data_IF_246099560307
#
_entry.id   IF_246099560307
#
_cell.length_a   1.000
_cell.length_b   1.000
_cell.length_c   1.000
_cell.angle_alpha   90.00
_cell.angle_beta   90.00
_cell.angle_gamma   90.00
#
_symmetry.space_group_name_H-M   'P 1'
#
loop_
_entity.id
_entity.type
_entity.pdbx_description
1 polymer ?
#
# COMPACT_ATOMS: atom_id res chain seq x y z
N UNK A 1 -6.20 -12.15 4.36
CA UNK A 1 -6.75 -13.14 4.25
C UNK A 1 -5.57 -14.56 4.67
N UNK A 2 -5.03 -14.74 3.88
CA UNK A 2 -3.97 -15.73 3.07
C UNK A 2 -2.97 -15.79 4.83
N UNK A 3 -2.53 -14.88 5.68
CA UNK A 3 -1.55 -14.82 6.66
C UNK A 3 -2.34 -15.17 7.85
N UNK A 4 -4.35 -15.04 7.56
CA UNK A 4 -5.29 -15.78 8.66
C UNK A 4 -5.28 -17.26 8.54
N UNK A 5 -4.89 -17.80 7.24
CA UNK A 5 -5.36 -18.72 6.64
C UNK A 5 -4.11 -19.93 7.29
N UNK A 6 -2.54 -19.36 7.13
CA UNK A 6 -2.01 -19.46 7.48
C UNK A 6 -1.57 -20.12 9.24
N UNK A 7 -2.04 -18.46 9.82
CA UNK A 7 -2.40 -19.38 11.38
C UNK A 7 -3.00 -20.05 11.61
N UNK A 8 -4.32 -20.16 11.11
CA UNK A 8 -4.97 -21.48 10.98
C UNK A 8 -4.40 -22.73 10.51
N UNK A 9 -3.83 -22.88 9.46
CA UNK A 9 -3.07 -24.10 9.55
C UNK A 9 -1.96 -24.65 10.72
N UNK A 10 -1.88 -24.22 11.37
CA UNK A 10 -1.36 -24.57 12.83
C UNK A 10 -2.09 -25.25 13.42
N UNK A 11 -3.50 -24.99 13.56
CA UNK A 11 -4.39 -25.63 14.58
C UNK A 11 -4.74 -26.82 13.58
N UNK A 12 -4.37 -27.18 12.33
CA UNK A 12 -4.92 -28.32 11.87
C UNK A 12 -3.68 -29.62 11.28
N UNK A 13 -2.66 -29.16 12.25
CA UNK A 13 -1.47 -30.07 12.35
C UNK A 13 -1.11 -30.18 10.53
N UNK A 14 -1.39 -29.61 9.82
CA UNK A 14 -0.87 -29.49 8.60
C UNK A 14 0.30 -29.27 8.37
N UNK A 15 1.61 -28.68 9.29
CA UNK A 15 2.87 -28.26 9.25
C UNK A 15 3.82 -29.11 10.18
N UNK A 16 4.69 -29.49 9.36
CA UNK A 16 5.69 -29.93 10.56
C UNK A 16 7.16 -28.89 11.29
N UNK A 17 7.00 -28.65 10.92
CA UNK A 17 7.58 -27.14 11.86
C UNK A 17 7.10 -26.34 12.32
N UNK A 18 7.40 -25.57 13.72
CA UNK A 18 6.71 -25.04 14.68
C UNK A 18 5.88 -23.44 14.26
N UNK A 19 4.48 -23.90 13.70
CA UNK A 19 3.90 -22.68 12.36
C UNK A 19 4.03 -21.19 13.49
N UNK A 20 4.06 -21.47 14.78
CA UNK A 20 4.18 -20.48 15.35
C UNK A 20 5.62 -19.36 15.23
N UNK A 21 6.43 -20.29 15.23
CA UNK A 21 7.65 -19.73 14.67
C UNK A 21 7.81 -18.62 12.96
N UNK A 22 7.18 -19.01 11.81
CA UNK A 22 7.02 -18.78 11.14
C UNK A 22 6.05 -17.17 11.15
N UNK A 23 5.19 -18.02 11.60
CA UNK A 23 4.17 -16.49 12.39
C UNK A 23 5.14 -15.75 12.62
N UNK A 24 5.44 -15.55 14.14
CA UNK A 24 6.60 -14.98 15.07
C UNK A 24 7.44 -14.15 13.80
N UNK A 25 7.80 -15.07 13.02
CA UNK A 25 9.53 -14.40 11.94
C UNK A 25 8.12 -13.00 10.95
N UNK A 26 7.23 -13.80 10.74
CA UNK A 26 6.59 -12.96 9.42
C UNK A 26 5.90 -11.52 10.50
N UNK A 27 5.72 -11.22 11.36
CA UNK A 27 5.08 -10.65 12.07
C UNK A 27 6.18 -9.26 12.71
N UNK A 28 7.53 -9.97 12.78
CA UNK A 28 8.75 -9.35 12.93
C UNK A 28 9.29 -8.66 11.69
N UNK A 29 9.43 -9.58 10.13
CA UNK A 29 9.85 -8.57 9.20
C UNK A 29 8.90 -7.86 9.08
N UNK A 30 7.39 -8.30 9.28
CA UNK A 30 6.35 -7.03 8.48
C UNK A 30 6.35 -5.60 9.42
N UNK A 31 6.97 -6.22 10.72
CA UNK A 31 7.21 -4.65 11.62
C UNK A 31 8.01 -3.82 10.78
N UNK A 32 9.30 -4.50 10.90
CA UNK A 32 10.64 -3.89 10.59
C UNK A 32 10.69 -3.05 8.95
N UNK A 33 9.49 -3.76 7.67
CA UNK A 33 9.25 -3.55 6.91
C UNK A 33 8.37 -2.34 7.20
N UNK A 34 7.21 -1.95 7.97
CA UNK A 34 6.58 -0.94 8.30
C UNK A 34 7.18 -0.30 8.96
N UNK A 35 8.15 -0.42 10.06
CA UNK A 35 8.95 0.85 10.35
C UNK A 35 9.95 1.41 9.50
N UNK A 36 10.49 0.60 8.12
CA UNK A 36 11.28 1.69 7.11
C UNK A 36 10.54 2.15 6.02
N UNK A 37 9.20 1.98 6.00
CA UNK A 37 8.24 2.90 5.43
C UNK A 37 8.07 4.00 6.17
N UNK A 38 7.87 4.09 7.33
CA UNK A 38 7.79 4.98 8.28
C UNK A 38 8.51 6.22 7.95
N UNK A 39 10.51 5.88 8.25
CA UNK A 39 11.22 6.40 7.91
C UNK A 39 11.12 6.84 6.56
N UNK A 40 11.15 6.14 5.11
CA UNK A 40 10.90 6.81 4.19
C UNK A 40 10.59 7.48 3.32
N UNK A 41 9.09 7.68 4.52
CA UNK A 41 7.82 8.45 3.99
C UNK A 41 8.36 9.62 4.79
N UNK A 42 8.95 9.65 6.08
CA UNK A 42 9.05 11.09 6.70
C UNK A 42 10.17 11.90 5.97
N UNK A 43 11.24 11.12 5.28
CA UNK A 43 12.56 11.34 4.20
C UNK A 43 12.14 11.98 3.63
N UNK A 44 10.98 10.97 2.49
CA UNK A 44 10.71 11.20 0.71
C UNK A 44 9.38 11.67 1.06
N UNK A 45 8.59 12.88 0.86
CA UNK A 45 7.31 12.65 0.23
C UNK A 45 7.31 12.83 -1.19
N UNK A 46 6.83 11.60 -1.97
CA UNK A 46 6.51 11.73 -3.23
C UNK A 46 4.87 12.03 -3.96
N UNK A 47 5.39 12.82 -4.95
CA UNK A 47 3.97 12.88 -5.52
C UNK A 47 3.52 11.74 -5.82
N UNK A 48 1.82 11.85 -5.71
CA UNK A 48 1.02 10.93 -5.87
C UNK A 48 0.90 10.72 -7.91
N UNK A 49 0.79 9.29 -7.42
CA UNK A 49 0.70 8.84 -9.20
C UNK A 49 -1.51 9.06 -9.41
N UNK A 50 -2.07 9.62 -8.69
CA UNK A 50 -3.45 10.43 -8.73
C UNK A 50 -3.16 12.04 -8.07
N UNK A 51 -2.44 13.01 -8.95
CA UNK A 51 -2.78 14.19 -8.74
C UNK A 51 -3.72 15.10 -7.93
N UNK A 52 -5.11 14.86 -8.69
CA UNK A 52 -6.51 14.92 -7.55
C UNK A 52 -6.83 14.45 -6.34
N UNK A 53 -5.94 12.68 -6.17
CA UNK A 53 -6.04 12.37 -4.64
C UNK A 53 -6.35 13.18 -3.78
N UNK A 54 -5.69 14.26 -3.37
CA UNK A 54 -5.82 14.77 -2.49
C UNK A 54 -7.00 15.69 -2.20
N UNK A 55 -7.44 16.86 -3.26
CA UNK A 55 -8.75 17.63 -3.52
C UNK A 55 -9.82 16.68 -3.36
N UNK A 56 -10.19 15.48 -3.86
CA UNK A 56 -11.46 14.58 -4.13
C UNK A 56 -11.04 14.26 -2.60
N UNK A 57 -10.25 13.80 -1.76
CA UNK A 57 -10.55 13.15 -0.40
C UNK A 57 -10.55 14.15 0.82
N UNK A 58 -9.73 15.09 0.62
CA UNK A 58 -9.53 16.23 1.83
C UNK A 58 -10.11 17.44 1.53
N UNK A 59 -10.55 17.69 2.51
CA UNK A 59 -10.67 19.07 2.77
C UNK A 59 -9.42 20.04 2.97
N UNK A 60 -9.42 20.61 2.00
CA UNK A 60 -8.19 21.39 2.22
C UNK A 60 -8.12 22.80 2.21
N UNK A 61 -7.89 23.59 3.85
CA UNK A 61 -7.51 24.62 4.28
C UNK A 61 -7.28 25.67 3.07
N UNK A 62 -7.91 26.84 2.84
CA UNK A 62 -7.08 27.54 2.23
C UNK A 62 -5.87 28.51 2.96
N UNK A 63 -5.55 27.91 4.12
CA UNK A 63 -4.71 28.83 4.95
C UNK A 63 -3.79 27.83 5.54
N UNK A 64 -2.75 27.50 5.96
CA UNK A 64 -1.87 26.72 6.75
C UNK A 64 -2.50 27.12 7.96
N UNK A 65 -2.10 25.89 9.20
CA UNK A 65 -2.53 26.13 9.83
C UNK A 65 -1.65 27.33 10.97
N UNK A 66 -2.11 28.50 11.96
CA UNK A 66 -1.40 29.33 12.63
C UNK A 66 -0.03 28.65 12.88
N UNK A 67 0.13 27.36 13.87
CA UNK A 67 1.19 26.89 14.23
C UNK A 67 2.18 26.01 13.13
N UNK A 68 1.96 25.62 11.95
CA UNK A 68 2.70 25.80 10.85
C UNK A 68 3.17 27.61 10.18
N UNK A 69 2.53 28.22 10.36
CA UNK A 69 2.83 29.84 9.43
C UNK A 69 3.62 29.94 11.06
N UNK A 70 3.87 29.90 12.20
CA UNK A 70 4.39 30.19 12.98
C UNK A 70 6.16 29.58 13.31
N UNK A 71 6.49 28.50 12.32
CA UNK A 71 7.22 27.50 12.60
C UNK A 71 7.90 27.19 11.75
N UNK A 72 6.60 27.10 10.02
CA UNK A 72 7.56 26.96 9.06
C UNK A 72 7.73 28.63 8.12
N UNK A 73 9.23 28.70 7.73
CA UNK A 73 9.43 29.69 7.09
C UNK A 73 8.38 30.08 5.88
N UNK A 74 8.30 28.82 5.16
CA UNK A 74 7.43 28.86 3.47
C UNK A 74 6.14 29.78 3.83
N UNK A 75 5.48 29.20 5.29
CA UNK A 75 4.07 29.33 5.31
C UNK A 75 3.84 30.74 5.94
N UNK A 76 5.15 31.17 6.88
CA UNK A 76 5.03 32.28 7.77
C UNK A 76 4.93 33.51 6.99
N UNK A 77 5.71 33.58 5.72
CA UNK A 77 5.47 34.83 4.60
C UNK A 77 4.56 34.60 3.51
N UNK A 78 4.17 33.30 3.13
CA UNK A 78 3.22 32.67 2.10
C UNK A 78 1.89 32.13 2.80
N UNK A 79 0.94 33.19 2.98
CA UNK A 79 -0.38 32.11 3.50
C UNK A 79 -1.35 31.09 2.27
N UNK A 80 -0.33 31.55 1.01
CA UNK A 80 -1.37 30.99 -0.07
C UNK A 80 -0.19 29.55 -0.77
N UNK A 81 0.91 29.55 0.06
CA UNK A 81 1.75 28.88 0.11
C UNK A 81 1.65 27.33 -0.42
N UNK A 82 0.72 26.72 0.79
CA UNK A 82 0.13 25.43 0.23
C UNK A 82 -0.80 25.47 -0.26
N UNK A 83 -2.34 25.93 -0.88
CA UNK A 83 -2.95 26.30 -2.16
C UNK A 83 -1.60 26.40 -3.72
N UNK A 84 -0.95 26.70 -3.68
CA UNK A 84 0.26 27.27 -4.70
C UNK A 84 0.91 25.42 -4.51
N UNK A 85 1.37 25.41 -3.64
CA UNK A 85 2.00 23.22 -3.61
C UNK A 85 0.61 22.77 -4.41
N UNK A 86 0.07 22.71 -3.57
CA UNK A 86 -1.41 21.60 -4.18
C UNK A 86 -1.77 21.93 -5.93
N UNK A 87 -2.08 23.31 -6.27
CA UNK A 87 -2.36 22.95 -7.54
C UNK A 87 -1.56 23.28 -8.40
N UNK A 88 0.22 23.39 -8.48
CA UNK A 88 1.50 22.96 -8.89
C UNK A 88 1.51 21.81 -9.18
N UNK A 89 1.18 20.97 -8.21
CA UNK A 89 1.13 19.23 -7.98
C UNK A 89 0.13 18.58 -8.44
N UNK A 90 -1.05 19.15 -9.05
CA UNK A 90 -1.88 19.29 -9.77
C UNK A 90 -1.53 19.54 -11.44
N UNK A 91 -0.67 19.94 -11.75
CA UNK A 91 -0.57 20.53 -12.94
C UNK A 91 -0.16 19.42 -14.11
N UNK A 92 0.00 18.28 -13.92
CA UNK A 92 0.37 16.96 -14.40
C UNK A 92 -1.12 16.37 -14.91
N UNK A 93 -2.25 16.82 -14.49
CA UNK A 93 -3.63 16.04 -14.73
C UNK A 93 -4.21 16.86 -15.94
N UNK A 94 -4.72 16.70 -16.58
CA UNK A 94 -5.74 17.27 -17.64
C UNK A 94 -6.83 17.83 -16.41
N UNK A 95 -7.43 19.23 -17.23
CA UNK A 95 -8.58 19.73 -16.34
C UNK A 95 -9.68 18.64 -17.17
N UNK A 96 -10.61 17.89 -16.26
CA UNK A 96 -11.62 16.94 -16.66
C UNK A 96 -12.29 16.97 -14.98
N UNK A 97 -13.38 16.52 -14.82
CA UNK A 97 -14.18 16.07 -13.33
C UNK A 97 -13.64 14.94 -13.36
N UNK A 98 -12.69 14.75 -11.56
CA UNK A 98 -12.01 13.53 -11.52
C UNK A 98 -12.78 12.80 -10.22
N UNK A 99 -13.46 11.39 -10.41
CA UNK A 99 -13.72 10.86 -9.67
C UNK A 99 -13.01 11.04 -8.27
N UNK A 100 -13.69 10.45 -6.65
CA UNK A 100 -12.99 10.35 -5.65
C UNK A 100 -11.94 9.32 -6.12
N UNK A 101 -12.18 8.45 -6.60
CA UNK A 101 -11.58 6.75 -6.66
C UNK A 101 -11.33 6.58 -8.40
N UNK A 102 -10.01 6.61 -9.01
CA UNK A 102 -9.60 6.37 -10.04
C UNK A 102 -10.17 4.88 -10.44
N UNK A 103 -11.42 4.77 -11.17
CA UNK A 103 -11.43 3.25 -12.19
C UNK A 103 -10.97 3.46 -13.23
N UNK A 104 -9.92 2.30 -13.45
CA UNK A 104 -9.11 1.89 -14.43
C UNK A 104 -10.46 1.56 -15.70
N UNK A 105 -9.76 1.50 -16.82
CA UNK A 105 -10.37 0.45 -18.28
C UNK A 105 -9.48 -0.70 -18.12
N UNK A 106 -10.47 -1.32 -17.85
CA UNK A 106 -10.16 -2.83 -18.00
C UNK A 106 -10.76 -3.75 -19.47
N UNK A 107 -11.22 -3.05 -20.14
CA UNK A 107 -12.15 -3.25 -20.95
C UNK A 107 -13.13 -4.40 -20.73
N UNK A 108 -13.31 -5.42 -21.19
CA UNK A 108 -14.13 -6.65 -21.22
C UNK A 108 -14.36 -7.07 -19.65
N UNK A 109 -12.89 -6.74 -18.91
CA UNK A 109 -13.05 -7.29 -17.85
C UNK A 109 -13.41 -5.73 -16.11
N UNK A 110 -13.66 -5.09 -17.03
CA UNK A 110 -14.51 -3.87 -16.32
C UNK A 110 -15.12 -4.31 -15.14
N UNK A 111 -15.95 -5.32 -15.38
CA UNK A 111 -16.77 -5.69 -14.30
C UNK A 111 -16.41 -6.53 -13.35
N UNK A 112 -15.28 -6.85 -13.28
CA UNK A 112 -14.82 -7.59 -12.02
C UNK A 112 -14.23 -6.21 -11.32
N UNK A 113 -14.01 -5.52 -11.29
CA UNK A 113 -13.63 -3.96 -10.99
C UNK A 113 -14.87 -3.95 -9.34
N UNK A 114 -16.55 -4.25 -9.85
CA UNK A 114 -17.44 -4.10 -9.25
C UNK A 114 -17.24 -4.82 -8.20
N UNK A 115 -16.81 -6.01 -8.60
CA UNK A 115 -17.02 -7.47 -7.69
C UNK A 115 -15.65 -7.33 -6.73
N UNK A 116 -14.62 -7.19 -7.15
CA UNK A 116 -13.28 -6.91 -6.15
C UNK A 116 -13.57 -5.35 -5.38
N UNK A 117 -14.10 -4.43 -5.42
CA UNK A 117 -14.37 -3.32 -4.86
C UNK A 117 -15.58 -3.04 -4.48
N UNK A 118 -16.57 -3.20 -3.97
CA UNK A 118 -18.11 -2.49 -4.26
C UNK A 118 -18.14 -1.12 -3.67
N UNK A 119 -18.53 -0.21 -4.57
CA UNK A 119 -18.81 1.56 -4.25
C UNK A 119 -19.22 1.43 -2.86
N UNK A 120 -18.72 2.40 -2.26
CA UNK A 120 -19.03 2.44 -0.98
C UNK A 120 -20.81 3.56 -0.58
N UNK A 121 -20.93 3.75 -1.59
CA UNK A 121 -22.65 4.83 -1.80
C UNK A 121 -23.45 3.00 -1.59
N UNK A 122 -23.34 1.92 -1.75
CA UNK A 122 -24.46 0.96 -1.51
C UNK A 122 -24.22 -0.06 -0.67
N UNK A 123 -23.15 0.45 0.20
CA UNK A 123 -22.78 -1.13 0.94
C UNK A 123 -22.91 -0.27 3.13
N UNK A 124 -22.56 -0.52 3.86
CA UNK A 124 -22.80 -0.89 4.87
C UNK A 124 -21.78 0.16 5.89
N UNK A 125 -21.90 1.23 6.39
CA UNK A 125 -20.72 1.81 7.04
C UNK A 125 -19.82 1.49 7.32
N UNK A 126 -19.20 0.78 8.00
CA UNK A 126 -18.10 -0.08 8.20
C UNK A 126 -16.98 0.12 6.93
N UNK A 127 -17.93 -0.26 5.76
CA UNK A 127 -17.10 0.07 4.45
C UNK A 127 -16.14 1.46 4.35
N UNK A 128 -17.14 2.40 4.90
CA UNK A 128 -16.49 3.71 4.57
C UNK A 128 -15.17 3.97 5.45
N UNK A 129 -15.49 3.18 6.70
CA UNK A 129 -14.01 2.86 7.79
C UNK A 129 -13.02 2.48 7.21
N UNK A 130 -13.15 0.96 6.39
CA UNK A 130 -11.98 0.42 5.60
C UNK A 130 -11.25 1.45 4.62
N UNK A 131 -12.30 2.13 4.07
CA UNK A 131 -11.79 2.78 3.11
C UNK A 131 -11.01 4.06 3.30
N UNK A 132 -11.58 4.72 4.63
CA UNK A 132 -10.94 5.55 4.84
C UNK A 132 -9.62 5.55 5.21
N UNK A 133 -9.33 4.47 6.01
CA UNK A 133 -8.26 3.47 6.75
C UNK A 133 -7.56 3.45 5.31
N UNK A 134 -7.96 3.07 3.93
CA UNK A 134 -6.90 2.94 2.89
C UNK A 134 -6.44 3.75 2.64
N UNK A 135 -5.05 3.71 2.90
CA UNK A 135 -4.03 4.69 2.43
C UNK A 135 -4.02 6.07 2.29
N UNK A 136 -2.73 6.72 2.26
CA UNK A 136 -2.74 8.56 2.05
C UNK A 136 -2.93 8.40 0.30
N UNK A 137 -2.51 9.95 0.41
CA UNK A 137 -2.76 10.63 -1.04
C UNK A 137 -1.13 10.47 -1.86
N UNK A 138 -0.59 10.51 -0.51
CA UNK A 138 1.39 10.62 -1.40
C UNK A 138 1.92 9.21 -1.18
N UNK A 139 2.96 9.30 -2.45
CA UNK A 139 3.33 8.13 -2.41
C UNK A 139 4.20 8.12 -1.34
N UNK A 140 4.75 6.74 -1.47
CA UNK A 140 6.11 6.19 -0.55
C UNK A 140 7.09 5.27 -1.61
N UNK A 141 8.14 5.64 -1.55
CA UNK A 141 9.65 4.62 -1.99
C UNK A 141 9.26 3.03 -2.18
N UNK A 142 8.59 2.67 -1.77
CA UNK A 142 7.61 0.97 -2.02
C UNK A 142 5.87 1.02 -1.54
N UNK A 143 5.61 0.10 -1.83
CA UNK A 143 4.36 -0.03 -1.76
C UNK A 143 4.05 -1.24 -0.51
N UNK A 144 3.06 -0.71 0.20
CA UNK A 144 2.83 -1.57 1.47
C UNK A 144 2.03 -2.94 1.24
N UNK A 145 1.24 -2.39 0.83
CA UNK A 145 0.22 -3.94 0.03
C UNK A 145 1.59 -5.03 -0.90
N UNK A 146 2.54 -4.61 -1.53
CA UNK A 146 3.26 -5.32 -2.12
C UNK A 146 3.90 -6.42 -1.25
N UNK A 147 4.27 -4.66 -0.30
CA UNK A 147 5.14 -5.69 0.56
C UNK A 147 4.60 -6.95 1.55
N UNK A 148 3.20 -6.79 1.83
CA UNK A 148 2.76 -7.92 2.58
C UNK A 148 2.33 -9.06 1.91
N UNK A 149 1.87 -8.62 0.34
CA UNK A 149 1.81 -9.36 -0.33
C UNK A 149 3.31 -10.62 -0.44
N UNK A 150 4.77 -9.99 -0.58
CA UNK A 150 5.31 -10.87 -1.02
C UNK A 150 6.03 -11.42 0.19
N UNK A 151 6.01 -10.89 1.55
CA UNK A 151 5.96 -11.45 2.83
C UNK A 151 5.65 -12.95 3.26
N UNK A 152 3.83 -12.86 2.72
CA UNK A 152 3.23 -14.03 2.41
C UNK A 152 3.47 -14.67 1.54
N UNK A 153 3.92 -14.54 0.32
CA UNK A 153 4.35 -15.67 -0.59
C UNK A 153 6.30 -16.41 -0.13
N UNK A 154 6.83 -15.43 0.41
CA UNK A 154 7.98 -15.96 1.26
C UNK A 154 7.43 -16.93 2.12
N UNK A 155 7.09 -16.68 3.09
CA UNK A 155 6.52 -17.63 3.87
C UNK A 155 5.94 -18.67 4.15
N UNK A 156 4.78 -18.69 2.55
CA UNK A 156 4.19 -19.84 2.05
C UNK A 156 5.28 -20.84 1.43
N UNK A 157 6.16 -20.22 0.59
CA UNK A 157 7.11 -20.59 -0.56
C UNK A 157 8.37 -21.47 1.17
N UNK A 158 8.38 -21.24 2.06
CA UNK A 158 9.04 -21.52 3.40
C UNK A 158 8.32 -22.84 3.76
N UNK A 159 7.18 -22.49 3.52
CA UNK A 159 6.45 -23.48 4.96
C UNK A 159 6.25 -24.80 4.20
N UNK A 160 5.45 -24.47 2.72
CA UNK A 160 4.64 -25.73 1.80
C UNK A 160 5.62 -26.04 0.51
N UNK A 161 6.04 -25.08 -0.48
CA UNK A 161 6.63 -25.02 -1.15
C UNK A 161 5.82 -25.16 -2.39
N UNK A 162 6.71 -26.37 -3.65
CA UNK A 162 5.96 -26.67 -4.14
C UNK A 162 5.38 -26.15 -5.75
N UNK A 163 4.32 -26.57 -6.46
CA UNK A 163 3.75 -25.92 -7.58
C UNK A 163 2.70 -25.09 -7.24
N UNK A 164 1.74 -24.88 -6.40
CA UNK A 164 0.99 -23.98 -5.52
C UNK A 164 2.23 -22.11 -5.26
N UNK A 165 3.21 -22.51 -5.06
CA UNK A 165 4.42 -21.38 -4.95
C UNK A 165 4.36 -20.40 -6.46
N UNK A 166 4.28 -21.42 -7.39
CA UNK A 166 4.23 -20.56 -8.86
C UNK A 166 2.83 -19.89 -9.03
N UNK A 167 1.64 -20.49 -8.35
CA UNK A 167 0.46 -19.53 -8.60
C UNK A 167 0.65 -18.75 -7.82
N UNK A 168 0.82 -18.51 -6.44
CA UNK A 168 0.87 -17.64 -5.54
C UNK A 168 1.64 -16.59 -6.26
N UNK A 169 3.40 -16.40 -6.43
CA UNK A 169 3.81 -16.02 -7.60
C UNK A 169 3.15 -14.62 -8.35
N UNK A 170 2.58 -15.66 -9.64
CA UNK A 170 1.58 -15.11 -10.62
C UNK A 170 0.41 -14.33 -9.96
N UNK A 171 0.21 -14.58 -8.70
CA UNK A 171 -0.88 -14.17 -7.94
C UNK A 171 -0.22 -12.14 -7.63
N UNK A 172 1.00 -12.21 -7.07
CA UNK A 172 2.11 -11.22 -6.76
C UNK A 172 2.14 -10.38 -7.81
N UNK A 173 2.15 -11.26 -9.24
CA UNK A 173 2.64 -10.12 -10.31
C UNK A 173 1.33 -9.85 -10.70
N UNK A 174 -0.12 -10.13 -10.65
CA UNK A 174 -1.27 -9.97 -10.77
C UNK A 174 -1.59 -8.45 -10.06
N UNK A 175 -1.30 -8.63 -8.94
CA UNK A 175 -1.28 -7.83 -7.38
C UNK A 175 -0.99 -6.55 -7.87
N UNK A 176 0.64 -6.47 -8.25
CA UNK A 176 1.63 -5.95 -8.68
C UNK A 176 1.15 -4.63 -9.72
N UNK A 177 0.23 -5.46 -11.07
CA UNK A 177 -0.40 -4.77 -12.41
C UNK A 177 -1.16 -3.97 -12.08
N UNK A 178 -2.20 -4.54 -10.58
CA UNK A 178 -3.26 -4.16 -10.22
C UNK A 178 -3.01 -2.34 -10.03
N UNK A 179 -2.18 -2.75 -8.31
CA UNK A 179 -1.53 -1.54 -7.69
C UNK A 179 -1.37 -0.23 -9.04
N UNK A 180 -0.39 -1.15 -9.65
CA UNK A 180 0.06 0.06 -11.45
C UNK A 180 -1.20 0.38 -12.26
N UNK A 181 -2.41 -0.27 -12.10
CA UNK A 181 -3.35 0.02 -13.30
C UNK A 181 -4.21 1.21 -12.91
N UNK A 182 -4.41 0.63 -11.22
CA UNK A 182 -5.43 2.05 -10.23
C UNK A 182 -4.72 3.40 -10.01
N UNK A 183 -3.34 3.51 -10.39
CA UNK A 183 -3.00 4.34 -9.96
C UNK A 183 -2.86 4.62 -8.59
N UNK A 184 -2.25 3.43 -7.64
CA UNK A 184 -2.55 3.63 -6.45
C UNK A 184 -0.75 3.55 -5.83
N UNK A 185 0.15 3.45 -7.02
CA UNK A 185 1.54 3.15 -6.39
C UNK A 185 2.28 3.03 -8.21
N UNK A 186 3.53 4.34 -8.13
CA UNK A 186 4.30 3.71 -9.39
C UNK A 186 4.87 2.40 -9.49
N UNK A 187 5.40 2.13 -10.98
CA UNK A 187 5.36 0.57 -10.95
C UNK A 187 6.71 0.63 -10.41
N UNK A 188 7.91 1.50 -9.77
CA UNK A 188 8.79 1.28 -9.12
C UNK A 188 8.59 1.27 -7.68
N UNK A 189 7.60 1.69 -7.49
CA UNK A 189 7.26 1.05 -5.74
C UNK A 189 6.78 -0.27 -5.12
N UNK A 190 6.26 -0.50 -6.64
CA UNK A 190 5.72 -2.00 -6.27
C UNK A 190 6.92 -3.06 -6.39
N UNK A 191 8.16 -2.06 -7.58
CA UNK A 191 9.41 -3.49 -8.08
C UNK A 191 9.88 -3.86 -6.37
N UNK A 192 10.46 -1.96 -6.05
CA UNK A 192 11.28 -2.14 -4.55
C UNK A 192 10.36 -2.87 -3.84
N UNK A 193 8.84 -2.88 -3.65
CA UNK A 193 8.48 -3.27 -2.69
C UNK A 193 8.98 -5.05 -2.34
N UNK A 194 9.12 -5.85 -3.80
CA UNK A 194 9.14 -7.04 -3.74
C UNK A 194 10.56 -7.19 -3.54
N UNK A 195 11.58 -6.40 -3.85
CA UNK A 195 12.63 -7.02 -3.70
C UNK A 195 12.84 -6.80 -2.03
N UNK A 196 12.85 -5.59 -1.81
CA UNK A 196 12.74 -5.04 -0.23
C UNK A 196 11.94 -6.40 0.69
N UNK A 197 10.73 -6.76 0.38
CA UNK A 197 10.44 -7.91 1.23
C UNK A 197 10.69 -9.10 1.26
N UNK A 198 11.87 -9.26 -0.04
CA UNK A 198 12.95 -11.03 -0.26
C UNK A 198 13.92 -10.79 0.48
N UNK A 199 14.43 -9.29 0.66
CA UNK A 199 15.59 -9.36 1.02
C UNK A 199 15.25 -9.07 2.62
N UNK A 200 14.46 -8.20 3.41
CA UNK A 200 14.11 -8.57 4.64
C UNK A 200 13.89 -9.63 4.82
N UNK A 201 12.70 -10.54 4.66
CA UNK A 201 12.64 -12.23 4.74
C UNK A 201 13.52 -12.73 4.82
N UNK A 202 15.24 -12.78 4.00
CA UNK A 202 16.10 -13.44 3.96
C UNK A 202 17.05 -12.69 5.05
N UNK A 203 17.15 -11.64 4.95
CA UNK A 203 17.78 -11.08 6.00
C UNK A 203 17.20 -10.92 7.68
N UNK A 204 16.26 -11.62 8.03
CA UNK A 204 16.09 -11.57 9.14
C UNK A 204 15.74 -12.82 9.67
N UNK A 205 15.42 -13.95 8.54
CA UNK A 205 16.07 -15.37 8.48
C UNK A 205 17.06 -16.14 9.41
N UNK A 206 18.32 -15.06 9.66
CA UNK A 206 19.30 -15.58 10.94
C UNK A 206 18.88 -15.78 12.08
N UNK A 207 17.96 -14.78 12.33
CA UNK A 207 17.44 -15.09 13.93
C UNK A 207 16.52 -16.01 14.09
N UNK A 208 15.70 -16.94 13.52
CA UNK A 208 14.82 -17.47 13.33
C UNK A 208 15.44 -19.04 12.80
N UNK A 209 16.86 -19.02 12.30
CA UNK A 209 17.44 -20.79 12.42
C UNK A 209 18.19 -21.09 13.59
N UNK A 210 17.24 -21.55 13.81
CA UNK A 210 17.43 -22.50 15.26
C UNK A 210 16.65 -23.60 15.23
#
# INVERSE_FOLDING_TARGET
MLFIMLGFSVLFDCIKAPGLGIATRYMFTMAIGRFLRTITFIATILPSARPWCAAARYQIPQHPHPWAQKYYVPYASDSNAIRRVITHDMAYAAVQAYPDEYRPDWGRMSFLVDILRPIPGEGPSWYHLLKKASGGCNDLMYSGHMLVAVLTAMAWTEAYGGWISVVIWLLILHSTQREIRERHHYSVDCIVAIYVGVLLWRMTGFIWSV
#
